data_IF_135236600676
#
_entry.id   IF_135236600676
#
_cell.length_a   1.000
_cell.length_b   1.000
_cell.length_c   1.000
_cell.angle_alpha   90.00
_cell.angle_beta   90.00
_cell.angle_gamma   90.00
#
_symmetry.space_group_name_H-M   'P 1'
#
loop_
_entity.id
_entity.type
_entity.pdbx_description
1 polymer ?
#
# COMPACT_ATOMS: atom_id res chain seq x y z
N UNK A 1 1.18 8.81 -42.50
CA UNK A 1 0.42 9.62 -41.89
C UNK A 1 -0.97 9.94 -42.97
N UNK A 2 -2.22 9.98 -42.27
CA UNK A 2 -3.35 10.23 -42.89
C UNK A 2 -3.53 11.71 -43.68
N UNK A 3 -4.08 11.42 -44.28
CA UNK A 3 -4.77 12.93 -44.62
C UNK A 3 -5.27 13.83 -43.47
N UNK A 4 -5.98 13.09 -42.90
CA UNK A 4 -6.44 13.74 -41.63
C UNK A 4 -6.16 14.72 -40.34
N UNK A 5 -4.28 13.93 -40.66
CA UNK A 5 -3.60 14.30 -39.65
C UNK A 5 -2.90 16.06 -39.64
N UNK A 6 -3.35 16.53 -40.92
CA UNK A 6 -2.78 17.74 -41.56
C UNK A 6 -4.00 19.13 -41.20
N UNK A 7 -3.90 19.67 -40.02
CA UNK A 7 -4.54 20.99 -40.18
C UNK A 7 -4.13 22.36 -40.32
N UNK A 8 -4.39 22.84 -41.48
CA UNK A 8 -4.05 23.98 -41.98
C UNK A 8 -4.55 25.01 -40.86
N UNK A 9 -3.42 26.11 -40.38
CA UNK A 9 -3.64 27.10 -39.49
C UNK A 9 -4.16 28.34 -40.58
N UNK A 10 -5.37 29.22 -40.53
CA UNK A 10 -5.69 30.15 -40.90
C UNK A 10 -5.35 31.62 -40.57
N UNK A 11 -3.85 32.05 -40.19
CA UNK A 11 -3.72 33.63 -40.16
C UNK A 11 -2.39 33.11 -40.31
N UNK A 12 -1.55 34.30 -40.39
CA UNK A 12 -0.24 34.58 -40.87
C UNK A 12 0.55 33.82 -41.61
N UNK A 13 1.67 34.64 -42.33
CA UNK A 13 2.08 33.59 -43.81
C UNK A 13 3.45 32.57 -42.44
N UNK A 14 3.24 32.21 -41.47
CA UNK A 14 3.83 31.18 -41.12
C UNK A 14 2.94 29.81 -41.24
N UNK A 15 3.35 29.29 -42.57
CA UNK A 15 2.56 27.92 -42.61
C UNK A 15 2.75 26.67 -41.64
N UNK A 16 2.27 26.96 -39.83
CA UNK A 16 2.54 25.83 -39.18
C UNK A 16 1.66 24.70 -39.29
N UNK A 17 2.65 23.61 -39.97
CA UNK A 17 1.85 22.27 -39.85
C UNK A 17 1.65 21.07 -37.93
N UNK A 18 1.09 21.24 -37.78
CA UNK A 18 0.79 21.16 -36.18
C UNK A 18 0.34 19.33 -36.47
N UNK A 19 1.30 18.53 -36.46
CA UNK A 19 1.50 16.79 -36.43
C UNK A 19 1.46 16.67 -35.22
N UNK A 20 -0.09 15.71 -34.99
CA UNK A 20 -0.33 15.03 -33.72
C UNK A 20 0.07 12.85 -33.67
N UNK A 21 1.35 13.60 -33.65
CA UNK A 21 1.73 12.30 -34.24
C UNK A 21 1.61 11.20 -32.36
N UNK A 22 1.64 10.16 -31.85
CA UNK A 22 2.06 9.05 -31.09
C UNK A 22 3.64 9.38 -31.01
N UNK A 23 4.30 9.33 -29.89
CA UNK A 23 5.57 9.54 -30.14
C UNK A 23 6.26 7.89 -29.77
N UNK A 24 5.28 6.92 -29.48
CA UNK A 24 5.88 5.94 -29.56
C UNK A 24 6.24 4.97 -30.56
N UNK A 25 5.28 5.81 -31.80
CA UNK A 25 5.57 5.15 -33.26
C UNK A 25 6.67 5.65 -33.83
N UNK A 26 7.40 6.31 -33.84
CA UNK A 26 8.54 6.79 -34.42
C UNK A 26 10.16 6.55 -33.32
N UNK A 27 10.70 6.00 -33.57
CA UNK A 27 11.62 5.37 -33.12
C UNK A 27 12.98 6.70 -33.26
N UNK A 28 12.74 7.13 -34.34
CA UNK A 28 13.68 8.34 -34.12
C UNK A 28 12.74 9.32 -35.24
N UNK A 29 12.61 10.43 -34.62
CA UNK A 29 12.36 11.94 -34.85
C UNK A 29 12.79 12.94 -36.48
N UNK A 30 14.18 12.40 -36.12
CA UNK A 30 14.91 13.09 -36.81
C UNK A 30 15.16 12.86 -38.40
N UNK A 31 14.37 11.25 -38.93
CA UNK A 31 13.92 10.57 -40.21
C UNK A 31 13.28 11.78 -40.59
N UNK A 32 12.04 12.68 -40.14
CA UNK A 32 10.91 13.38 -40.92
C UNK A 32 11.92 15.01 -40.79
N UNK A 33 12.76 15.34 -39.77
CA UNK A 33 13.64 16.53 -40.05
C UNK A 33 14.78 16.41 -40.64
N UNK A 34 14.91 15.13 -41.76
CA UNK A 34 16.44 15.21 -42.75
C UNK A 34 15.92 15.69 -44.06
N UNK A 35 14.74 15.93 -44.42
CA UNK A 35 14.50 16.33 -45.69
C UNK A 35 15.41 17.86 -46.01
N UNK A 36 16.35 17.35 -46.88
CA UNK A 36 17.66 18.82 -47.06
C UNK A 36 16.74 19.66 -47.61
N UNK A 37 15.95 20.21 -48.58
CA UNK A 37 14.97 20.45 -49.86
C UNK A 37 13.58 21.27 -49.30
N UNK A 38 13.72 21.38 -48.01
CA UNK A 38 12.99 22.35 -47.26
C UNK A 38 13.52 22.97 -45.97
N UNK A 39 13.81 24.30 -45.90
CA UNK A 39 14.60 24.85 -44.81
C UNK A 39 12.76 24.58 -43.50
N UNK A 40 12.90 23.62 -43.06
CA UNK A 40 11.75 23.64 -41.99
C UNK A 40 12.42 23.54 -40.62
N UNK A 41 12.40 24.34 -39.51
CA UNK A 41 13.20 23.72 -38.44
C UNK A 41 11.77 22.88 -37.43
N UNK A 42 12.20 22.35 -36.97
CA UNK A 42 10.99 20.99 -36.04
C UNK A 42 11.27 21.86 -34.87
N UNK A 43 10.12 22.50 -34.52
CA UNK A 43 10.28 22.83 -32.86
C UNK A 43 8.92 21.96 -31.92
N UNK A 44 9.53 21.45 -30.74
CA UNK A 44 8.35 20.88 -29.84
C UNK A 44 7.85 21.80 -29.39
N UNK A 45 6.56 22.36 -29.17
CA UNK A 45 5.76 23.35 -28.57
C UNK A 45 5.63 22.80 -27.11
N UNK A 46 5.18 22.06 -27.05
CA UNK A 46 4.52 21.22 -26.00
C UNK A 46 4.51 19.52 -25.88
N UNK A 47 5.20 19.33 -24.99
CA UNK A 47 5.17 17.36 -24.88
C UNK A 47 3.92 17.61 -23.46
N UNK A 48 2.78 17.19 -23.87
CA UNK A 48 1.58 16.23 -23.35
C UNK A 48 2.28 14.88 -23.00
N UNK A 49 2.56 14.78 -22.15
CA UNK A 49 2.25 12.90 -21.74
C UNK A 49 0.57 12.71 -20.96
N UNK A 50 0.34 12.40 -21.80
CA UNK A 50 -1.79 11.37 -21.25
C UNK A 50 -0.88 10.34 -20.78
N UNK A 51 -0.53 10.09 -19.50
CA UNK A 51 -0.42 8.64 -19.03
C UNK A 51 -1.55 8.11 -18.86
N UNK A 52 -1.43 7.25 -20.33
CA UNK A 52 -2.54 5.70 -20.24
C UNK A 52 -1.15 5.10 -19.35
N UNK A 53 -1.90 4.81 -18.18
CA UNK A 53 -0.69 3.93 -17.56
C UNK A 53 -0.29 4.17 -16.04
N UNK A 54 -0.80 5.29 -15.27
CA UNK A 54 -0.84 5.14 -13.82
C UNK A 54 -1.97 5.73 -13.25
N UNK A 55 -3.01 5.40 -13.50
CA UNK A 55 -4.27 5.37 -12.27
C UNK A 55 -3.67 5.41 -10.95
N UNK A 56 -3.41 6.44 -10.34
CA UNK A 56 -3.11 6.16 -9.36
C UNK A 56 -4.21 4.89 -8.37
N UNK A 57 -3.33 3.44 -8.32
CA UNK A 57 -3.75 2.61 -7.47
C UNK A 57 -4.62 2.77 -6.35
N UNK A 58 -3.73 3.75 -5.53
CA UNK A 58 -4.14 4.50 -4.08
C UNK A 58 -5.08 5.34 -4.15
N UNK A 59 -5.80 6.51 -5.49
CA UNK A 59 -6.98 6.57 -5.60
C UNK A 59 -8.19 6.12 -6.11
N UNK A 60 -7.84 4.97 -6.92
CA UNK A 60 -8.82 4.46 -7.57
C UNK A 60 -9.39 3.41 -6.55
N UNK A 61 -8.65 2.92 -5.31
CA UNK A 61 -8.70 1.64 -4.82
C UNK A 61 -9.71 2.58 -3.50
N UNK A 62 -9.28 3.94 -2.82
CA UNK A 62 -9.45 4.68 -2.35
C UNK A 62 -11.35 4.87 -2.43
N UNK A 63 -11.27 5.75 -3.57
CA UNK A 63 -12.77 5.65 -4.28
C UNK A 63 -13.64 4.90 -4.48
N UNK A 64 -12.82 3.13 -4.39
CA UNK A 64 -13.83 1.92 -4.32
C UNK A 64 -14.11 1.74 -3.10
N UNK A 65 -13.01 2.12 -2.15
CA UNK A 65 -13.71 1.97 -0.48
C UNK A 65 -15.01 3.17 -0.01
N UNK A 66 -14.72 4.25 -0.98
CA UNK A 66 -15.89 5.30 -0.49
C UNK A 66 -17.16 4.44 -0.78
N UNK A 67 -17.06 3.88 -2.11
CA UNK A 67 -18.21 3.40 -3.08
C UNK A 67 -18.70 2.39 -2.33
N UNK A 68 -17.84 1.27 -0.99
CA UNK A 68 -18.69 0.27 -0.82
C UNK A 68 -19.06 0.81 0.83
N UNK A 69 -18.21 1.90 1.31
CA UNK A 69 -18.93 2.75 2.68
C UNK A 69 -20.25 3.39 2.47
N UNK A 70 -20.40 4.09 1.40
CA UNK A 70 -21.47 4.48 0.55
C UNK A 70 -22.84 3.10 0.63
N UNK A 71 -22.46 2.36 0.18
CA UNK A 71 -23.51 0.79 -0.44
C UNK A 71 -23.92 0.67 1.33
N UNK A 72 -23.11 0.74 2.02
CA UNK A 72 -23.28 0.00 3.70
C UNK A 72 -24.25 0.71 4.31
N UNK A 73 -23.75 2.04 4.18
CA UNK A 73 -25.00 3.45 5.29
C UNK A 73 -25.99 2.99 4.16
N UNK A 74 -26.23 2.94 3.02
CA UNK A 74 -27.73 2.58 2.27
C UNK A 74 -28.16 1.47 2.69
N UNK A 75 -27.50 0.58 3.18
CA UNK A 75 -28.20 -1.20 3.03
C UNK A 75 -28.80 -0.53 4.92
N UNK A 76 -28.23 -0.01 5.33
CA UNK A 76 -28.71 -0.23 6.75
C UNK A 76 -29.54 1.08 6.98
N UNK A 77 -29.52 1.99 6.23
CA UNK A 77 -30.95 2.92 6.38
C UNK A 77 -32.24 2.42 5.82
N UNK A 78 -31.74 1.45 4.83
CA UNK A 78 -33.25 0.77 4.42
C UNK A 78 -33.64 -0.52 5.29
N UNK A 79 -32.40 -0.46 6.31
CA UNK A 79 -33.12 -1.50 7.07
C UNK A 79 -33.77 -1.09 8.84
N UNK A 80 -33.70 0.26 8.71
CA UNK A 80 -34.63 0.97 9.61
C UNK A 80 -35.43 1.08 9.52
N UNK A 81 -36.46 1.68 8.06
CA UNK A 81 -38.36 1.76 8.41
C UNK A 81 -38.86 0.67 8.05
N UNK A 82 -38.63 -0.60 9.08
CA UNK A 82 -39.64 -1.39 8.94
C UNK A 82 -39.86 -1.75 10.28
N UNK A 83 -39.28 -0.69 11.46
CA UNK A 83 -39.84 -1.38 13.05
C UNK A 83 -40.11 -0.38 13.71
N UNK A 84 -40.73 0.75 12.98
CA UNK A 84 -41.25 1.83 14.11
C UNK A 84 -42.80 0.72 15.17
N UNK A 85 -41.67 0.56 16.01
CA UNK A 85 -43.03 0.01 16.95
C UNK A 85 -42.96 -0.81 18.37
N UNK A 86 -41.69 -0.05 19.22
CA UNK A 86 -42.00 -0.39 20.53
C UNK A 86 -40.77 0.08 21.31
N UNK A 87 -41.48 1.37 21.62
CA UNK A 87 -40.83 2.32 22.98
C UNK A 87 -40.32 1.78 23.96
N UNK A 88 -39.18 1.21 24.41
CA UNK A 88 -39.09 0.81 25.78
C UNK A 88 -37.53 1.54 26.00
N UNK A 89 -37.24 2.59 26.65
CA UNK A 89 -36.20 3.02 27.21
C UNK A 89 -35.26 2.70 27.97
N UNK A 90 -34.23 1.98 27.99
CA UNK A 90 -33.50 1.08 28.54
C UNK A 90 -32.03 2.19 29.04
N UNK A 91 -32.32 2.18 29.91
CA UNK A 91 -30.71 2.90 30.73
C UNK A 91 -29.67 2.36 30.56
N UNK A 92 -28.44 3.07 30.48
CA UNK A 92 -27.30 2.88 30.10
C UNK A 92 -26.32 2.32 30.76
N UNK A 93 -27.08 1.74 32.45
CA UNK A 93 -26.57 1.40 33.80
C UNK A 93 -26.35 -0.04 34.23
N UNK A 94 -27.20 -0.85 32.92
CA UNK A 94 -27.43 -2.64 33.47
C UNK A 94 -25.98 -3.61 32.71
N UNK A 95 -24.90 -2.96 32.19
CA UNK A 95 -24.68 -3.89 31.22
C UNK A 95 -23.48 -4.26 32.69
N UNK A 96 -23.07 -4.14 33.74
CA UNK A 96 -22.05 -4.50 34.52
C UNK A 96 -22.35 -5.69 35.53
N UNK A 97 -23.46 -5.75 35.99
CA UNK A 97 -24.33 -6.66 36.49
C UNK A 97 -24.57 -8.05 35.93
N UNK A 98 -24.15 -7.94 34.52
CA UNK A 98 -24.68 -9.44 33.92
C UNK A 98 -23.51 -10.43 33.97
N UNK A 99 -22.34 -9.93 34.45
CA UNK A 99 -21.24 -11.46 34.55
C UNK A 99 -21.47 -11.48 35.85
N UNK A 100 -21.85 -11.10 36.91
CA UNK A 100 -21.73 -11.86 38.26
C UNK A 100 -22.76 -13.04 38.33
N UNK A 101 -24.08 -12.97 37.33
CA UNK A 101 -25.27 -13.50 37.60
C UNK A 101 -25.07 -15.14 37.24
N UNK A 102 -24.10 -15.52 36.82
CA UNK A 102 -23.88 -17.15 36.01
C UNK A 102 -23.36 -18.16 37.39
N UNK A 103 -23.61 -17.79 38.21
CA UNK A 103 -23.55 -18.55 39.55
C UNK A 103 -24.38 -18.77 40.95
N UNK A 104 -25.60 -19.01 40.19
CA UNK A 104 -27.41 -18.87 41.38
C UNK A 104 -27.87 -19.61 40.40
N UNK A 105 -28.12 -21.21 39.99
CA UNK A 105 -29.08 -21.59 39.70
C UNK A 105 -30.01 -22.43 41.05
N UNK A 106 -30.77 -21.20 41.63
CA UNK A 106 -32.29 -22.16 42.33
C UNK A 106 -33.32 -21.17 42.67
N UNK A 107 -34.88 -21.20 42.34
CA UNK A 107 -35.61 -21.05 43.34
C UNK A 107 -36.47 -19.37 43.41
N UNK A 108 -36.77 -19.06 42.50
CA UNK A 108 -38.31 -19.27 42.87
C UNK A 108 -39.32 -18.51 41.92
N UNK A 109 -40.46 -19.62 41.72
CA UNK A 109 -41.96 -19.01 41.22
C UNK A 109 -42.51 -18.05 41.74
N UNK A 110 -43.29 -17.27 40.77
CA UNK A 110 -44.37 -16.75 41.21
C UNK A 110 -44.60 -15.87 39.40
N UNK A 111 -46.50 -16.18 39.36
CA UNK A 111 -47.48 -15.84 37.88
C UNK A 111 -47.92 -14.43 38.54
N UNK A 112 -47.89 -14.03 36.87
CA UNK A 112 -48.66 -12.62 36.68
C UNK A 112 -49.12 -12.86 35.55
N UNK A 113 -50.33 -12.51 35.97
CA UNK A 113 -51.15 -13.02 34.38
C UNK A 113 -51.31 -11.95 33.00
N UNK A 114 -51.50 -12.00 31.54
CA UNK A 114 -52.23 -11.61 30.88
C UNK A 114 -52.30 -10.18 30.29
N UNK A 115 -51.40 -9.85 29.05
CA UNK A 115 -52.07 -9.41 27.80
C UNK A 115 -51.80 -10.00 26.11
N UNK A 116 -53.11 -10.49 25.34
CA UNK A 116 -53.42 -9.90 24.22
C UNK A 116 -51.95 -10.33 23.14
N UNK A 117 -51.24 -11.91 22.90
CA UNK A 117 -51.23 -12.51 21.80
C UNK A 117 -51.10 -11.36 20.40
N UNK A 118 -50.34 -11.43 19.72
CA UNK A 118 -49.56 -11.29 18.19
C UNK A 118 -48.73 -12.50 17.93
N UNK A 119 -48.34 -12.69 16.88
CA UNK A 119 -48.02 -14.33 17.11
C UNK A 119 -46.03 -14.27 16.72
N UNK A 120 -46.01 -14.26 17.88
CA UNK A 120 -44.11 -14.39 17.91
C UNK A 120 -43.50 -15.74 17.51
N UNK A 121 -44.55 -16.48 16.92
CA UNK A 121 -44.13 -18.35 16.75
C UNK A 121 -42.84 -18.22 15.64
N UNK A 122 -42.55 -16.88 15.30
CA UNK A 122 -41.26 -17.20 13.79
C UNK A 122 -40.27 -16.70 14.55
N UNK A 123 -40.17 -15.75 15.33
CA UNK A 123 -39.07 -14.96 15.82
C UNK A 123 -38.02 -15.52 16.35
N UNK A 124 -38.58 -16.74 17.25
CA UNK A 124 -37.41 -18.19 17.56
C UNK A 124 -36.58 -18.71 16.12
N UNK A 125 -37.15 -19.30 15.40
CA UNK A 125 -36.56 -19.62 14.40
C UNK A 125 -35.36 -19.12 13.51
N UNK A 126 -35.73 -17.62 13.60
CA UNK A 126 -34.68 -16.72 12.74
C UNK A 126 -33.75 -16.66 13.64
N UNK A 127 -33.77 -16.32 15.06
CA UNK A 127 -32.59 -15.93 16.16
C UNK A 127 -31.97 -17.15 15.88
N UNK A 128 -32.51 -18.48 16.14
CA UNK A 128 -31.87 -19.98 16.41
C UNK A 128 -31.09 -20.03 14.93
N UNK A 129 -31.45 -19.21 13.41
CA UNK A 129 -30.60 -19.28 11.98
C UNK A 129 -29.71 -18.23 12.11
N UNK A 130 -29.31 -17.38 12.94
CA UNK A 130 -28.89 -16.29 12.85
C UNK A 130 -27.20 -17.09 14.06
N UNK A 131 -27.55 -17.45 15.30
CA UNK A 131 -26.73 -18.31 16.31
C UNK A 131 -25.88 -19.02 15.01
N UNK A 132 -26.51 -20.01 14.26
CA UNK A 132 -26.17 -21.08 13.51
C UNK A 132 -24.98 -20.11 12.59
N UNK A 133 -25.66 -19.61 12.10
CA UNK A 133 -24.63 -18.68 10.89
C UNK A 133 -23.27 -18.07 11.24
N UNK A 134 -23.47 -17.68 12.78
CA UNK A 134 -22.31 -17.03 13.27
C UNK A 134 -21.81 -18.18 13.83
N UNK A 135 -21.69 -19.06 14.35
CA UNK A 135 -20.59 -20.40 14.64
C UNK A 135 -20.19 -20.81 13.56
N UNK A 136 -20.89 -20.92 12.22
CA UNK A 136 -20.15 -21.49 10.96
C UNK A 136 -19.20 -20.75 10.59
N UNK A 137 -19.65 -19.06 11.17
CA UNK A 137 -18.47 -18.12 10.15
C UNK A 137 -17.29 -18.23 11.43
N UNK A 138 -17.40 -17.96 12.67
CA UNK A 138 -16.28 -18.38 13.63
C UNK A 138 -15.15 -19.45 12.97
N UNK A 139 -15.75 -20.93 12.47
CA UNK A 139 -15.13 -22.05 12.25
C UNK A 139 -14.12 -22.19 11.21
N UNK A 140 -14.72 -20.90 10.17
CA UNK A 140 -13.98 -20.48 9.06
C UNK A 140 -12.82 -19.83 9.49
N UNK A 141 -12.89 -19.08 10.23
CA UNK A 141 -12.38 -17.94 10.48
C UNK A 141 -11.19 -18.24 11.23
N UNK A 142 -11.72 -18.77 12.72
CA UNK A 142 -10.19 -20.11 13.28
C UNK A 142 -9.61 -20.85 11.96
N UNK A 143 -10.22 -21.20 11.02
CA UNK A 143 -8.96 -22.58 10.26
C UNK A 143 -8.25 -21.84 9.37
N UNK A 144 -9.25 -20.55 8.64
CA UNK A 144 -8.20 -19.77 7.84
C UNK A 144 -6.87 -18.71 8.51
N UNK A 145 -7.58 -18.33 9.89
CA UNK A 145 -5.88 -18.29 10.83
C UNK A 145 -5.00 -19.29 11.01
N UNK A 146 -5.20 -20.30 11.35
CA UNK A 146 -4.62 -21.22 11.55
C UNK A 146 -3.39 -21.91 10.37
N UNK A 147 -4.21 -21.76 9.26
CA UNK A 147 -3.38 -21.45 7.88
C UNK A 147 -2.52 -20.82 7.74
N UNK A 148 -2.53 -19.17 8.11
CA UNK A 148 -1.60 -18.37 8.35
C UNK A 148 -1.03 -18.27 9.08
N UNK A 149 -0.86 -18.65 10.48
CA UNK A 149 0.14 -19.50 11.47
C UNK A 149 0.81 -20.17 10.91
N UNK A 150 0.04 -21.49 10.22
CA UNK A 150 1.17 -22.51 9.89
C UNK A 150 2.09 -21.99 8.39
N UNK A 151 1.65 -21.14 7.81
CA UNK A 151 2.54 -20.49 6.70
C UNK A 151 4.00 -19.97 7.08
N UNK A 152 3.30 -18.95 8.73
CA UNK A 152 4.62 -18.20 8.93
C UNK A 152 5.71 -19.33 9.62
N UNK A 153 5.02 -20.25 10.76
CA UNK A 153 5.87 -21.01 10.66
C UNK A 153 6.70 -21.71 10.22
N UNK A 154 6.51 -22.31 9.14
CA UNK A 154 6.99 -22.84 7.67
C UNK A 154 7.78 -22.02 7.31
N UNK A 155 7.89 -20.48 7.09
CA UNK A 155 8.67 -19.83 6.58
C UNK A 155 9.96 -19.56 7.46
N UNK A 156 9.46 -19.40 8.94
CA UNK A 156 10.30 -19.42 9.57
C UNK A 156 11.13 -20.46 10.13
N UNK A 157 10.88 -21.19 10.00
CA UNK A 157 11.54 -22.71 10.32
C UNK A 157 12.38 -22.96 8.98
N UNK A 158 12.66 -22.40 7.58
CA UNK A 158 13.20 -22.07 6.10
C UNK A 158 14.23 -21.06 6.76
N UNK A 159 14.16 -19.93 7.35
CA UNK A 159 14.81 -18.96 7.87
C UNK A 159 15.72 -19.53 8.84
N UNK A 160 15.21 -20.54 9.43
CA UNK A 160 16.27 -20.81 10.70
C UNK A 160 17.32 -21.65 10.02
N UNK A 161 16.76 -22.79 9.32
CA UNK A 161 17.44 -23.56 8.44
C UNK A 161 18.81 -22.75 7.87
N UNK A 162 18.21 -21.95 6.95
CA UNK A 162 19.58 -20.26 6.36
C UNK A 162 20.27 -20.39 7.06
N UNK A 163 19.47 -19.67 8.50
CA UNK A 163 20.46 -19.86 9.53
C UNK A 163 21.84 -19.87 9.76
N UNK A 164 21.12 -21.40 10.27
CA UNK A 164 22.10 -22.22 11.06
C UNK A 164 23.21 -23.00 10.11
N UNK A 165 22.70 -23.21 8.56
CA UNK A 165 23.66 -22.71 7.38
C UNK A 165 24.84 -22.01 7.26
N UNK A 166 24.64 -20.87 7.59
CA UNK A 166 25.47 -19.36 7.46
C UNK A 166 26.30 -19.43 8.72
N UNK A 167 26.44 -20.35 9.99
CA UNK A 167 26.91 -20.60 10.69
C UNK A 167 27.24 -19.16 11.97
N UNK A 168 25.65 -18.31 11.32
CA UNK A 168 25.76 -17.27 12.38
C UNK A 168 24.65 -17.83 13.51
N UNK A 169 25.72 -18.63 14.76
CA UNK A 169 25.17 -18.86 15.99
C UNK A 169 24.82 -17.30 16.27
N UNK A 170 23.14 -17.53 16.90
CA UNK A 170 22.57 -16.52 17.38
C UNK A 170 23.02 -16.55 18.56
N UNK A 171 23.84 -16.18 19.19
CA UNK A 171 24.25 -15.97 20.51
C UNK A 171 22.77 -14.68 20.95
N UNK A 172 22.00 -15.69 22.04
CA UNK A 172 20.78 -15.32 22.39
C UNK A 172 21.64 -14.45 23.64
N UNK A 173 22.60 -12.84 23.63
CA UNK A 173 22.62 -11.78 24.10
C UNK A 173 21.98 -10.72 23.94
N UNK A 174 21.38 -9.79 24.01
CA UNK A 174 21.12 -8.73 24.48
C UNK A 174 20.41 -7.66 23.42
N UNK A 175 19.29 -7.19 23.31
CA UNK A 175 19.29 -5.92 22.68
C UNK A 175 20.15 -5.08 23.24
N UNK A 176 20.96 -4.67 23.26
CA UNK A 176 22.18 -3.51 23.46
C UNK A 176 21.76 -2.25 22.25
N UNK A 177 21.22 -1.43 22.89
CA UNK A 177 20.97 0.22 21.97
C UNK A 177 22.79 0.78 21.91
N UNK A 178 22.77 0.49 20.49
CA UNK A 178 24.48 0.80 20.06
C UNK A 178 24.24 2.34 19.80
N UNK A 179 24.40 2.90 20.83
CA UNK A 179 24.73 4.78 20.38
C UNK A 179 25.94 4.97 20.26
N UNK A 180 25.61 6.17 18.91
CA UNK A 180 26.38 6.33 18.08
C UNK A 180 27.29 7.53 18.95
N UNK A 181 28.67 7.29 18.86
CA UNK A 181 29.32 8.09 19.25
C UNK A 181 30.87 8.47 18.15
N UNK A 182 31.04 8.82 17.36
CA UNK A 182 32.53 9.09 17.03
C UNK A 182 33.57 9.22 17.13
N UNK A 183 35.00 9.20 17.63
CA UNK A 183 36.00 10.09 17.64
C UNK A 183 37.14 9.00 17.11
N UNK A 184 37.40 9.62 16.19
CA UNK A 184 38.98 10.37 15.42
C UNK A 184 40.25 8.92 16.37
N UNK A 185 40.62 8.26 15.06
CA UNK A 185 41.82 7.45 14.50
C UNK A 185 42.05 8.03 13.78
N UNK A 186 43.47 8.37 12.88
CA UNK A 186 44.36 8.15 12.21
C UNK A 186 44.66 6.64 11.70
N UNK A 187 44.16 5.72 11.61
CA UNK A 187 44.27 4.33 11.13
C UNK A 187 44.68 4.07 9.75
N UNK A 188 45.88 4.62 9.06
CA UNK A 188 45.81 3.89 7.42
C UNK A 188 45.32 2.47 7.41
N UNK A 189 44.60 2.35 7.57
CA UNK A 189 43.61 1.10 7.21
C UNK A 189 43.33 1.08 5.49
N UNK A 190 43.18 -0.12 5.08
CA UNK A 190 43.21 -0.01 3.38
C UNK A 190 41.45 0.30 3.18
N UNK A 191 41.80 1.10 2.77
CA UNK A 191 40.84 1.92 2.21
C UNK A 191 39.55 1.10 0.60
N UNK A 192 38.68 0.75 0.91
CA UNK A 192 38.52 0.39 -0.25
C UNK A 192 36.74 0.93 -1.48
N UNK A 193 37.75 1.23 -2.83
CA UNK A 193 36.84 2.09 -2.95
C UNK A 193 35.13 1.69 -3.60
N UNK A 194 34.37 2.27 -3.56
CA UNK A 194 33.12 1.32 -4.25
C UNK A 194 33.01 2.05 -5.76
N UNK A 195 32.93 0.85 -7.15
CA UNK A 195 32.74 1.71 -7.89
C UNK A 195 31.54 1.56 -8.63
N UNK A 196 30.24 2.39 -8.27
CA UNK A 196 29.32 2.30 -8.23
C UNK A 196 28.91 4.01 -7.71
N UNK A 197 29.19 4.01 -6.33
CA UNK A 197 29.08 5.37 -5.84
C UNK A 197 30.50 6.74 -5.89
N UNK A 198 31.98 5.80 -6.54
CA UNK A 198 33.01 6.67 -5.95
C UNK A 198 33.60 6.89 -4.83
N UNK A 199 33.35 6.71 -3.57
CA UNK A 199 33.53 6.82 -2.02
C UNK A 199 34.54 5.71 -1.66
N UNK A 200 35.42 6.42 -0.80
CA UNK A 200 36.30 5.12 -0.62
C UNK A 200 36.24 5.04 1.23
N UNK A 201 36.04 3.70 1.60
CA UNK A 201 35.47 3.26 3.00
C UNK A 201 35.97 2.30 3.61
N UNK A 202 36.44 2.47 5.27
CA UNK A 202 36.98 1.53 5.75
C UNK A 202 36.76 0.33 5.71
N UNK A 203 37.20 -0.98 5.80
CA UNK A 203 35.89 -2.65 5.13
C UNK A 203 35.03 -2.94 6.22
N UNK A 204 34.69 -2.09 7.44
CA UNK A 204 33.50 -1.94 8.13
C UNK A 204 32.49 -0.88 7.34
N UNK A 205 32.84 0.02 7.25
CA UNK A 205 31.88 0.94 6.63
C UNK A 205 31.60 0.54 5.07
N UNK A 206 32.73 -0.06 4.46
CA UNK A 206 31.99 -0.75 3.19
C UNK A 206 30.95 -1.74 3.01
N UNK A 207 30.47 -2.76 3.95
CA UNK A 207 29.47 -3.64 4.35
C UNK A 207 28.26 -3.00 5.03
N UNK A 208 28.45 -1.95 5.41
CA UNK A 208 27.28 -0.63 5.37
C UNK A 208 26.61 -0.09 4.37
N UNK A 209 27.88 0.62 3.70
CA UNK A 209 27.37 1.43 2.66
C UNK A 209 26.31 0.47 1.16
N UNK A 210 26.74 -0.27 1.30
CA UNK A 210 26.09 -1.28 0.36
C UNK A 210 24.58 -1.47 0.46
N UNK A 211 24.51 -1.61 1.98
CA UNK A 211 22.73 -1.26 2.84
C UNK A 211 22.35 0.03 2.81
N UNK A 212 22.65 0.99 2.15
CA UNK A 212 23.05 2.87 2.61
C UNK A 212 21.58 3.08 1.13
N UNK A 213 20.99 3.90 1.75
CA UNK A 213 19.80 4.29 0.66
C UNK A 213 20.32 5.05 -0.38
N UNK A 214 21.83 5.48 -0.23
CA UNK A 214 22.65 6.28 -1.60
C UNK A 214 23.24 5.23 -2.31
N UNK A 215 23.43 4.18 -1.70
CA UNK A 215 24.05 3.25 -2.70
C UNK A 215 23.06 2.56 -3.92
N UNK A 216 21.97 1.85 -3.24
CA UNK A 216 20.31 1.98 -3.39
C UNK A 216 19.89 2.84 -4.94
N UNK A 217 20.41 4.01 -4.23
CA UNK A 217 20.03 5.32 -5.30
C UNK A 217 20.63 5.25 -6.69
N UNK A 218 22.09 5.14 -6.06
CA UNK A 218 23.20 5.45 -7.26
C UNK A 218 23.43 4.40 -8.41
N UNK A 219 22.88 3.02 -7.68
CA UNK A 219 22.59 1.43 -8.29
C UNK A 219 21.44 1.72 -8.99
N UNK A 220 20.36 2.30 -8.63
CA UNK A 220 19.26 2.78 -10.02
C UNK A 220 19.75 4.04 -11.06
N UNK A 221 20.33 4.67 -10.60
CA UNK A 221 20.65 5.64 -11.52
C UNK A 221 21.55 5.32 -12.45
N UNK A 222 22.78 4.33 -12.46
CA UNK A 222 23.54 3.85 -13.32
C UNK A 222 23.12 2.42 -14.17
N UNK A 223 21.61 2.14 -13.52
CA UNK A 223 21.13 1.25 -14.53
C UNK A 223 20.21 1.95 -15.38
N UNK A 224 19.44 3.68 -15.31
CA UNK A 224 19.13 4.16 -16.07
C UNK A 224 19.77 5.18 -16.87
N UNK A 225 21.11 4.81 -17.02
CA UNK A 225 22.14 5.60 -17.78
C UNK A 225 22.37 7.14 -17.63
N UNK A 226 21.93 7.47 -16.14
CA UNK A 226 22.36 8.44 -15.57
C UNK A 226 23.58 9.02 -14.54
N UNK A 227 23.90 9.58 -14.54
CA UNK A 227 25.13 10.19 -13.78
C UNK A 227 25.13 9.86 -12.12
N UNK A 228 25.95 9.19 -11.84
CA UNK A 228 25.65 8.72 -9.95
C UNK A 228 26.02 10.28 -9.40
N UNK A 229 24.98 10.15 -7.95
CA UNK A 229 25.02 11.55 -7.40
C UNK A 229 26.00 11.40 -6.08
N UNK A 230 26.28 12.25 -5.70
CA UNK A 230 27.43 12.29 -4.24
C UNK A 230 26.59 12.79 -3.10
N UNK A 231 27.16 12.13 -2.03
CA UNK A 231 26.41 11.48 -0.78
C UNK A 231 25.69 12.54 -0.51
N UNK A 232 27.12 14.03 -0.39
CA UNK A 232 26.39 15.48 -0.59
C UNK A 232 24.87 16.13 -0.63
N UNK A 233 24.71 15.60 -2.28
CA UNK A 233 23.85 16.05 -3.09
C UNK A 233 22.64 15.39 -2.80
N UNK A 234 22.72 13.68 -2.22
CA UNK A 234 21.97 12.90 -1.48
C UNK A 234 21.44 13.02 -0.63
N UNK A 235 21.72 13.76 0.32
CA UNK A 235 21.51 14.38 1.78
C UNK A 235 20.85 15.56 1.52
N UNK A 236 20.52 16.25 0.52
CA UNK A 236 20.00 17.58 -0.15
C UNK A 236 19.17 17.24 -0.59
N UNK A 237 18.67 16.40 -1.09
CA UNK A 237 17.31 16.05 -2.37
C UNK A 237 16.64 14.87 -0.86
N UNK A 238 15.81 15.46 -0.49
CA UNK A 238 14.73 15.32 0.53
C UNK A 238 14.70 13.61 0.50
N UNK A 239 14.85 12.84 1.24
CA UNK A 239 14.96 10.80 0.30
C UNK A 239 13.15 10.89 0.52
N UNK A 240 12.36 11.62 1.58
CA UNK A 240 11.08 11.21 1.36
C UNK A 240 10.31 11.65 0.40
N UNK A 241 10.73 12.54 -0.51
CA UNK A 241 9.73 12.83 -1.66
C UNK A 241 10.16 11.92 -2.93
N UNK A 242 11.06 10.83 -2.49
CA UNK A 242 11.05 9.71 -3.62
C UNK A 242 10.72 8.02 -3.45
N UNK A 243 10.56 7.81 -2.24
CA UNK A 243 9.63 6.45 -1.93
C UNK A 243 8.01 6.58 -1.62
N UNK A 244 7.33 7.52 -1.79
CA UNK A 244 6.05 7.70 -1.92
C UNK A 244 5.68 7.28 -3.61
#
# INVERSE_FOLDING_TARGET
IAASDIVASKGNNDVRVVFQSNPSLYRTVETIAKDSTVECRLEILQQCVTEEGDVALGSELERRAQQQHQHETHQDANKIESDEGDNKHCDVASLSNQMQSNLTLSSSVKESENTASAPVANSRKAQKAAQKKSKKAKRRDKEEQAEREERVAAEKTRQKDRAERLGIVETDAGVGEGKSESSGGQAGGDTKPCNTCGGSFTPGEYRSHFRSDWHRYNTKLKMKGVPTVSEKEFLLCDSDAFFD
#
